data_IF_593215400718
#
_entry.id   IF_593215400718
#
_cell.length_a   1.000
_cell.length_b   1.000
_cell.length_c   1.000
_cell.angle_alpha   90.00
_cell.angle_beta   90.00
_cell.angle_gamma   90.00
#
_symmetry.space_group_name_H-M   'P 1'
#
loop_
_entity.id
_entity.type
_entity.pdbx_description
1 polymer ?
#
# COMPACT_ATOMS: atom_id res chain seq x y z
N UNK A 1 1.12 7.94 -19.91
CA UNK A 1 1.60 7.10 -18.83
C UNK A 1 2.89 6.30 -19.44
N UNK A 2 3.75 5.99 -18.87
CA UNK A 2 4.81 5.11 -19.71
C UNK A 2 5.30 4.61 -18.80
N UNK A 3 5.13 3.05 -18.86
CA UNK A 3 5.72 1.48 -18.14
C UNK A 3 6.78 1.21 -18.73
N UNK A 4 7.87 0.74 -17.81
CA UNK A 4 9.20 0.24 -18.57
C UNK A 4 9.22 -1.31 -17.43
N UNK A 5 8.98 -2.40 -18.00
CA UNK A 5 9.30 -3.51 -18.00
C UNK A 5 9.80 -4.27 -17.82
N UNK A 6 10.94 -5.64 -16.75
CA UNK A 6 11.79 -5.91 -16.87
C UNK A 6 11.60 -7.45 -16.82
N UNK A 7 12.21 -8.38 -17.28
CA UNK A 7 11.82 -9.54 -17.41
C UNK A 7 11.74 -10.39 -15.59
N UNK A 8 10.76 -11.17 -15.35
CA UNK A 8 10.61 -11.49 -14.40
C UNK A 8 10.39 -10.16 -12.91
N UNK A 9 9.91 -8.88 -13.80
CA UNK A 9 9.95 -7.95 -12.46
C UNK A 9 7.87 -8.00 -12.40
N UNK A 10 7.60 -6.53 -11.99
CA UNK A 10 6.41 -6.08 -11.68
C UNK A 10 5.84 -5.78 -13.13
N UNK A 11 4.06 -6.59 -13.72
CA UNK A 11 4.15 -6.17 -14.54
C UNK A 11 2.30 -5.48 -14.28
N UNK A 12 1.59 -4.80 -15.48
CA UNK A 12 0.81 -4.07 -15.30
C UNK A 12 -0.57 -5.25 -14.28
N UNK A 13 -0.67 -6.49 -14.78
CA UNK A 13 -1.30 -7.66 -14.44
C UNK A 13 -1.19 -7.56 -13.34
N UNK A 14 -0.03 -7.53 -12.43
CA UNK A 14 0.73 -8.30 -11.17
C UNK A 14 0.25 -6.76 -10.14
N UNK A 15 0.40 -5.63 -10.75
CA UNK A 15 -0.62 -4.20 -10.00
C UNK A 15 -1.91 -4.25 -9.57
N UNK A 16 -2.50 -4.70 -11.17
CA UNK A 16 -4.13 -4.95 -10.63
C UNK A 16 -4.30 -5.89 -9.74
N UNK A 17 -3.33 -6.73 -9.58
CA UNK A 17 -3.65 -8.45 -8.50
C UNK A 17 -3.61 -7.98 -7.11
N UNK A 18 -2.44 -7.09 -6.53
CA UNK A 18 -2.06 -6.43 -5.75
C UNK A 18 -3.59 -5.71 -5.21
N UNK A 19 -3.44 -5.02 -6.13
CA UNK A 19 -4.52 -4.20 -5.50
C UNK A 19 -6.23 -4.42 -5.49
N UNK A 20 -6.82 -5.58 -6.03
CA UNK A 20 -7.45 -6.44 -5.80
C UNK A 20 -7.38 -7.20 -4.59
N UNK A 21 -6.51 -7.74 -4.26
CA UNK A 21 -5.99 -8.23 -2.90
C UNK A 21 -5.95 -7.32 -1.71
N UNK A 22 -5.52 -6.10 -1.68
CA UNK A 22 -5.56 -5.28 -0.63
C UNK A 22 -7.19 -4.80 -0.45
N UNK A 23 -7.47 -4.83 -1.64
CA UNK A 23 -9.26 -4.62 -1.54
C UNK A 23 -10.39 -5.83 -1.02
N UNK A 24 -10.14 -7.09 -0.90
CA UNK A 24 -10.15 -8.17 -0.92
C UNK A 24 -10.19 -8.08 0.75
N UNK A 25 -9.40 -7.36 1.49
CA UNK A 25 -8.85 -7.46 2.89
C UNK A 25 -8.36 -8.75 3.31
N UNK A 26 -8.42 -9.78 2.83
CA UNK A 26 -7.45 -11.00 3.07
C UNK A 26 -6.30 -11.38 3.62
N UNK A 27 -5.80 -10.73 4.66
CA UNK A 27 -4.28 -10.82 4.57
C UNK A 27 -3.43 -12.35 4.33
N UNK A 28 -4.47 -13.29 4.09
CA UNK A 28 -3.64 -14.31 3.94
C UNK A 28 -3.32 -14.26 2.47
N UNK A 29 -4.32 -13.87 0.93
CA UNK A 29 -4.20 -13.64 0.29
C UNK A 29 -2.93 -11.79 -0.33
N UNK A 30 -3.10 -11.58 0.56
CA UNK A 30 -2.33 -10.13 0.46
C UNK A 30 -0.44 -10.48 0.85
N UNK A 31 -0.51 -11.56 1.87
CA UNK A 31 0.96 -11.70 1.80
C UNK A 31 1.50 -12.92 0.63
N UNK A 32 0.89 -13.21 -0.27
CA UNK A 32 0.95 -13.98 -1.33
C UNK A 32 1.86 -13.36 -1.94
N UNK A 33 1.85 -11.56 -2.27
CA UNK A 33 2.79 -11.07 -2.60
C UNK A 33 4.06 -9.96 -2.40
N UNK A 34 4.08 -10.61 -0.89
CA UNK A 34 5.22 -9.69 -0.27
C UNK A 34 6.34 -11.12 -0.27
N UNK A 35 7.59 -10.62 -0.56
CA UNK A 35 9.00 -11.26 0.03
C UNK A 35 9.16 -11.50 1.23
N UNK A 36 9.53 -12.71 2.19
CA UNK A 36 9.98 -12.85 3.38
C UNK A 36 10.44 -12.06 4.30
N UNK A 37 11.11 -11.24 3.58
CA UNK A 37 12.32 -10.01 4.49
C UNK A 37 11.78 -8.83 3.89
N UNK A 38 10.39 -8.51 3.31
CA UNK A 38 9.89 -7.43 3.12
C UNK A 38 10.14 -6.10 3.87
N UNK A 39 9.98 -5.43 3.64
CA UNK A 39 9.61 -4.02 4.73
C UNK A 39 8.38 -3.18 3.73
N UNK A 40 7.94 -2.87 5.21
CA UNK A 40 6.42 -1.65 4.60
C UNK A 40 6.63 -0.57 5.94
N UNK A 41 6.83 0.71 5.17
CA UNK A 41 6.76 1.97 5.31
C UNK A 41 5.45 2.53 5.46
N UNK A 42 4.90 2.71 6.93
CA UNK A 42 3.44 3.20 6.51
C UNK A 42 3.45 4.40 6.80
N UNK A 43 2.11 5.19 6.15
CA UNK A 43 2.25 6.56 5.94
C UNK A 43 1.78 7.14 7.42
N UNK A 44 1.99 6.99 8.33
CA UNK A 44 1.75 7.35 9.65
C UNK A 44 2.98 6.67 10.16
N UNK A 45 3.88 7.43 11.61
CA UNK A 45 4.35 7.08 12.57
C UNK A 45 5.34 7.83 12.88
N UNK A 46 6.40 7.45 13.89
CA UNK A 46 7.16 8.03 14.89
C UNK A 46 8.50 9.11 14.04
N UNK A 47 8.43 8.17 12.73
CA UNK A 47 9.85 8.72 12.39
C UNK A 47 9.31 9.80 10.68
N UNK A 48 9.98 10.31 10.09
CA UNK A 48 10.10 10.99 8.95
C UNK A 48 9.77 9.93 7.63
N UNK A 49 10.07 8.56 7.91
CA UNK A 49 9.95 7.59 6.96
C UNK A 49 8.53 6.86 7.33
N UNK A 50 7.63 7.27 8.12
CA UNK A 50 6.41 6.28 8.59
C UNK A 50 7.20 5.30 10.00
N UNK A 51 6.11 4.15 10.45
CA UNK A 51 6.36 3.55 11.30
C UNK A 51 7.30 2.44 9.85
N UNK A 52 8.13 1.66 10.51
CA UNK A 52 8.71 0.54 9.81
C UNK A 52 8.46 -0.74 10.63
N UNK A 53 8.16 -1.37 9.59
CA UNK A 53 7.22 -2.95 9.45
C UNK A 53 8.32 -3.96 9.51
N UNK A 54 9.20 -4.26 9.90
CA UNK A 54 10.11 -5.74 8.99
C UNK A 54 9.63 -6.64 9.08
N UNK A 55 10.06 -7.45 7.45
CA UNK A 55 9.07 -9.18 7.90
C UNK A 55 7.87 -9.32 7.51
N UNK A 56 7.44 -10.33 6.58
CA UNK A 56 6.42 -10.46 6.48
C UNK A 56 5.34 -11.07 7.57
N UNK A 57 5.85 -11.54 8.04
CA UNK A 57 4.88 -11.78 9.46
C UNK A 57 4.20 -10.60 10.02
N UNK A 58 5.16 -9.63 10.73
CA UNK A 58 4.63 -8.47 11.03
C UNK A 58 4.18 -7.16 9.98
N UNK A 59 4.15 -7.96 8.79
CA UNK A 59 3.45 -6.91 8.14
C UNK A 59 2.10 -7.57 8.37
N UNK A 60 1.94 -8.87 7.98
CA UNK A 60 0.59 -9.22 8.33
C UNK A 60 -0.29 -8.96 9.33
N UNK A 61 0.79 -9.11 10.66
CA UNK A 61 -0.22 -8.62 11.34
C UNK A 61 -1.13 -7.31 11.55
N UNK A 62 -0.14 -6.10 11.15
CA UNK A 62 0.02 -5.14 11.35
C UNK A 62 -1.10 -4.66 10.23
N UNK A 63 -1.27 -5.47 9.20
CA UNK A 63 -2.50 -4.93 8.21
C UNK A 63 -3.67 -6.32 9.00
N UNK A 64 -3.70 -7.29 9.29
CA UNK A 64 -4.54 -7.93 10.42
C UNK A 64 -5.23 -6.72 11.33
N UNK A 65 -4.54 -6.44 11.59
CA UNK A 65 -5.01 -5.25 13.32
C UNK A 65 -5.93 -3.78 12.44
N UNK A 66 -5.33 -3.63 11.13
CA UNK A 66 -6.13 -2.44 10.53
C UNK A 66 -6.87 -3.04 9.99
N UNK A 67 -7.72 -4.21 9.46
CA UNK A 67 -8.71 -4.50 8.80
C UNK A 67 -9.53 -4.71 10.01
N UNK A 68 -9.29 -5.13 11.05
CA UNK A 68 -10.27 -5.09 12.48
C UNK A 68 -10.51 -3.76 12.42
N UNK A 69 -10.16 -2.58 12.94
CA UNK A 69 -9.97 -1.14 12.91
C UNK A 69 -11.25 -0.78 11.93
N UNK A 70 -10.82 -0.96 10.54
CA UNK A 70 -10.95 -0.54 9.56
C UNK A 70 -11.60 -1.56 8.32
N UNK A 71 -12.80 -1.76 8.81
CA UNK A 71 -13.25 -3.25 8.25
C UNK A 71 -13.83 -3.17 6.91
N UNK A 72 -14.75 -1.57 6.39
CA UNK A 72 -14.36 -1.11 5.11
C UNK A 72 -13.40 -0.16 3.98
N UNK A 73 -12.15 -0.12 4.72
CA UNK A 73 -10.96 -0.15 3.90
C UNK A 73 -11.13 -0.56 2.49
N UNK A 74 -11.05 0.79 1.87
CA UNK A 74 -10.98 0.79 -0.11
C UNK A 74 -10.21 1.21 -0.80
N UNK A 75 -9.53 0.95 -1.45
CA UNK A 75 -8.75 1.93 -2.40
C UNK A 75 -9.04 1.71 -3.90
N UNK A 76 -9.56 2.63 -4.64
CA UNK A 76 -9.85 2.94 -5.42
C UNK A 76 -9.04 3.86 -5.90
N UNK A 77 -8.49 2.68 -7.28
CA UNK A 77 -7.13 2.81 -8.18
C UNK A 77 -7.42 4.67 -9.55
N UNK A 78 -6.42 5.35 -9.28
CA UNK A 78 -6.69 5.91 -9.88
C UNK A 78 -5.45 6.32 -10.92
N UNK A 79 -4.54 5.71 -10.74
CA UNK A 79 -3.34 5.39 -11.91
C UNK A 79 -2.29 4.54 -11.49
N UNK A 80 -1.57 4.09 -12.11
CA UNK A 80 -0.15 3.42 -11.75
C UNK A 80 1.07 3.55 -13.02
N UNK A 81 2.15 2.91 -12.56
CA UNK A 81 3.24 3.28 -13.32
C UNK A 81 4.28 1.99 -12.88
N UNK A 82 5.27 1.62 -13.99
CA UNK A 82 6.17 0.75 -13.65
C UNK A 82 7.46 1.57 -14.32
N UNK A 83 8.66 1.37 -13.37
CA UNK A 83 9.84 1.55 -13.57
C UNK A 83 10.78 0.38 -13.35
N UNK A 84 10.99 -0.21 -14.33
CA UNK A 84 12.26 -2.04 -13.92
C UNK A 84 11.54 -2.05 -13.12
N UNK A 85 12.08 -2.34 -12.17
CA UNK A 85 11.60 -3.09 -10.48
C UNK A 85 11.13 -2.52 -9.09
N UNK A 86 10.58 -1.00 -9.91
CA UNK A 86 9.82 -0.44 -9.02
C UNK A 86 8.04 0.01 -9.81
N UNK A 87 7.69 0.86 -9.30
CA UNK A 87 6.15 0.94 -9.31
C UNK A 87 5.65 1.94 -8.55
N UNK A 88 4.76 2.55 -8.91
CA UNK A 88 4.08 3.79 -8.10
C UNK A 88 2.13 3.19 -8.57
N UNK A 89 1.70 2.99 -7.62
CA UNK A 89 -0.01 2.98 -7.54
C UNK A 89 -0.31 4.42 -6.55
N UNK A 90 -1.41 5.05 -7.52
CA UNK A 90 -1.88 6.14 -6.87
C UNK A 90 -3.14 6.04 -7.30
N UNK A 91 -3.93 6.08 -5.39
CA UNK A 91 -5.47 5.45 -5.53
C UNK A 91 -5.90 6.44 -4.11
N UNK A 92 -7.52 6.31 -4.23
CA UNK A 92 -8.31 6.87 -3.10
C UNK A 92 -8.35 6.15 -2.05
N UNK A 93 -7.84 6.29 -0.70
CA UNK A 93 -8.38 5.27 0.48
C UNK A 93 -9.74 5.70 1.14
N UNK A 94 -10.42 5.32 1.01
CA UNK A 94 -11.81 5.40 2.10
C UNK A 94 -11.74 4.17 3.41
N UNK A 95 -12.54 4.37 4.35
CA UNK A 95 -12.91 3.99 4.98
C UNK A 95 -13.49 4.41 6.04
N UNK A 96 -14.17 3.89 7.37
CA UNK A 96 -14.76 3.98 8.74
C UNK A 96 -13.41 3.59 9.69
N UNK A 97 -12.63 4.65 10.47
CA UNK A 97 -12.05 4.12 11.68
C UNK A 97 -12.81 4.22 12.38
N UNK A 98 -11.95 3.86 13.75
CA UNK A 98 -12.19 4.42 15.49
C UNK A 98 -13.04 5.76 15.25
N UNK A 99 -14.35 5.11 16.02
CA UNK A 99 -15.20 5.95 16.62
C UNK A 99 -15.62 6.90 15.43
N UNK A 100 -15.97 5.88 14.57
CA UNK A 100 -16.57 6.92 13.25
C UNK A 100 -15.84 7.67 12.43
N UNK A 101 -14.87 7.74 12.45
CA UNK A 101 -13.86 8.85 11.65
C UNK A 101 -13.79 7.91 10.11
N UNK A 102 -13.97 8.92 9.20
CA UNK A 102 -14.34 8.84 8.10
C UNK A 102 -13.02 9.03 7.64
N UNK A 103 -12.24 8.03 6.68
CA UNK A 103 -11.25 8.21 5.95
C UNK A 103 -11.42 8.31 4.64
N UNK A 104 -10.68 9.64 3.90
CA UNK A 104 -10.89 9.54 2.16
C UNK A 104 -9.41 10.71 1.72
N UNK A 105 -8.67 10.00 1.66
CA UNK A 105 -7.40 10.49 1.48
C UNK A 105 -6.96 10.02 0.22
N UNK A 106 -6.22 10.60 -0.37
CA UNK A 106 -5.64 10.17 -1.68
C UNK A 106 -4.29 9.89 -1.50
N UNK A 107 -3.24 9.30 -2.24
CA UNK A 107 -2.17 8.61 -1.61
C UNK A 107 -1.84 7.91 -2.74
N UNK A 108 -0.76 7.25 -2.44
CA UNK A 108 -0.09 6.30 -3.34
C UNK A 108 1.09 4.77 -2.08
N UNK A 109 1.44 4.30 -3.03
CA UNK A 109 2.56 3.48 -2.42
C UNK A 109 3.45 3.03 -4.01
N UNK A 110 4.89 3.70 -3.16
CA UNK A 110 6.21 3.45 -4.22
C UNK A 110 6.89 1.50 -3.59
N UNK A 111 6.69 0.78 -4.40
CA UNK A 111 7.36 -0.28 -4.53
C UNK A 111 8.17 -0.85 -5.07
N UNK A 112 9.04 -1.28 -4.34
CA UNK A 112 10.43 -1.97 -5.04
C UNK A 112 9.48 -3.58 -4.89
N UNK A 113 10.11 -4.14 -6.28
CA UNK A 113 10.36 -6.00 -5.80
C UNK A 113 11.40 -6.87 -6.62
N UNK A 114 10.95 -7.71 -5.78
CA UNK A 114 12.01 -8.23 -6.05
C UNK A 114 11.36 -9.83 -6.66
N UNK A 115 11.57 -9.64 -8.20
CA UNK A 115 11.18 -10.23 -9.24
C UNK A 115 9.59 -9.68 -9.53
N UNK A 116 8.36 -10.82 -8.41
CA UNK A 116 6.91 -10.63 -8.77
C UNK A 116 6.70 -10.42 -7.10
N UNK A 117 7.11 -10.24 -6.40
CA UNK A 117 7.34 -10.09 -4.87
C UNK A 117 7.83 -8.55 -4.30
N UNK A 118 6.65 -8.09 -3.47
CA UNK A 118 7.17 -6.98 -2.83
C UNK A 118 8.00 -7.33 -1.53
N UNK A 119 8.96 -6.67 -2.22
CA UNK A 119 10.09 -6.00 -1.02
C UNK A 119 9.82 -5.31 -0.76
N UNK A 120 9.69 -4.02 -0.84
CA UNK A 120 9.53 -2.32 -0.29
C UNK A 120 8.22 -2.27 -0.56
N UNK A 121 7.21 -1.93 0.74
CA UNK A 121 6.32 -0.73 -0.24
C UNK A 121 5.95 0.32 0.57
N UNK A 122 6.43 1.63 0.11
CA UNK A 122 6.45 3.08 0.96
C UNK A 122 4.87 3.80 0.65
N UNK A 123 4.65 3.99 1.64
CA UNK A 123 3.01 4.46 1.35
C UNK A 123 3.18 6.08 1.92
N UNK A 124 2.30 6.48 0.94
CA UNK A 124 2.22 8.22 1.36
C UNK A 124 0.47 8.52 1.20
N UNK A 125 0.17 9.02 2.02
CA UNK A 125 -1.35 9.85 2.00
C UNK A 125 -0.88 11.23 2.32
N UNK A 126 -1.99 11.86 1.60
CA UNK A 126 -1.90 13.10 1.75
C UNK A 126 -2.47 13.99 2.94
N UNK A 127 -2.18 14.64 3.57
CA UNK A 127 -2.60 15.29 5.13
C UNK A 127 -4.10 16.62 4.24
N UNK A 128 -4.70 15.76 5.16
CA UNK A 128 -6.47 16.25 4.87
C UNK A 128 -6.34 17.40 5.91
N UNK A 129 -6.81 18.93 5.90
CA UNK A 129 -6.57 19.67 6.74
C UNK A 129 -7.39 20.61 6.79
N UNK A 130 -8.60 21.22 7.88
CA UNK A 130 -10.00 22.12 6.89
C UNK A 130 -9.15 23.52 7.29
N UNK A 131 -7.92 23.41 7.43
CA UNK A 131 -7.46 25.01 7.74
C UNK A 131 -5.81 25.06 6.69
N UNK A 132 -6.51 26.44 6.31
CA UNK A 132 -4.72 26.82 5.59
C UNK A 132 -3.80 26.71 6.54
N UNK A 133 -2.44 26.63 6.39
CA UNK A 133 -1.16 26.29 6.75
C UNK A 133 -0.33 27.14 6.01
N UNK A 134 -0.12 27.42 5.28
CA UNK A 134 0.69 28.09 3.83
C UNK A 134 0.13 29.29 3.33
#
# INVERSE_FOLDING_TARGET
MTTHTVAGGPTPGLMKDINAAFNSRDVDRIMTFFADDATFLMARGPEPDGRRVRGKAAIRTVLADRFKVIADMRWDHVDAFICGERAVSVWMVTGTGADGEKLNYRGCDIYEFRGDKILNKDTYWKLVEQRDRL
#
